data_IF_089266304469
#
_entry.id   IF_089266304469
#
_cell.length_a   1.000
_cell.length_b   1.000
_cell.length_c   1.000
_cell.angle_alpha   90.00
_cell.angle_beta   90.00
_cell.angle_gamma   90.00
#
_symmetry.space_group_name_H-M   'P 1'
#
loop_
_entity.id
_entity.type
_entity.pdbx_description
1 polymer ?
#
# COMPACT_ATOMS: atom_id res chain seq x y z
N UNK A 1 19.00 15.95 5.32
CA UNK A 1 18.45 15.58 6.62
C UNK A 1 17.10 14.54 6.32
N UNK A 2 17.40 13.51 6.10
CA UNK A 2 15.90 12.88 5.81
C UNK A 2 15.12 13.10 6.69
N UNK A 3 13.38 13.12 6.52
CA UNK A 3 12.48 13.37 7.44
C UNK A 3 12.20 12.21 7.90
N UNK A 4 11.61 12.31 9.22
CA UNK A 4 11.11 11.00 9.87
C UNK A 4 9.77 10.17 8.93
N UNK A 5 9.00 10.55 8.04
CA UNK A 5 8.07 10.28 7.19
C UNK A 5 8.88 9.45 6.31
N UNK A 6 9.75 10.00 5.37
CA UNK A 6 10.93 9.32 4.65
C UNK A 6 11.42 8.21 5.09
N UNK A 7 12.04 8.28 6.56
CA UNK A 7 12.51 6.62 7.26
C UNK A 7 12.01 5.82 7.50
N UNK A 8 10.48 6.35 7.71
CA UNK A 8 9.54 5.06 8.00
C UNK A 8 9.11 4.67 6.77
N UNK A 9 8.78 5.61 5.59
CA UNK A 9 8.38 4.79 4.03
C UNK A 9 9.55 3.64 3.49
N UNK A 10 10.57 4.15 4.01
CA UNK A 10 12.21 3.69 3.81
C UNK A 10 12.27 1.88 4.80
N UNK A 11 11.58 1.79 5.89
CA UNK A 11 11.89 1.13 6.74
C UNK A 11 11.82 -0.62 6.61
N UNK A 12 10.79 -0.89 5.10
CA UNK A 12 10.49 -1.87 4.91
C UNK A 12 10.61 -1.96 3.38
N UNK A 13 11.04 -2.74 3.31
CA UNK A 13 11.23 -3.29 1.16
C UNK A 13 10.08 -3.77 0.92
N UNK A 14 9.88 -3.29 -0.25
CA UNK A 14 8.16 -3.79 -0.70
C UNK A 14 9.03 -5.26 -1.93
N UNK A 15 8.18 -6.18 -1.43
CA UNK A 15 8.25 -7.64 -2.42
C UNK A 15 7.84 -7.14 -3.88
N UNK A 16 8.58 -8.04 -4.89
CA UNK A 16 8.34 -7.74 -6.42
C UNK A 16 7.00 -7.90 -7.08
N UNK A 17 5.54 -7.84 -5.92
CA UNK A 17 4.17 -7.44 -6.41
C UNK A 17 4.18 -6.30 -6.54
N UNK A 18 4.48 -5.66 -5.23
CA UNK A 18 4.34 -4.04 -4.37
C UNK A 18 5.38 -3.57 -5.97
N UNK A 19 6.86 -4.16 -5.87
CA UNK A 19 7.58 -2.70 -6.79
C UNK A 19 6.79 -2.91 -8.51
N UNK A 20 6.04 -4.27 -8.77
CA UNK A 20 5.54 -3.99 -10.16
C UNK A 20 4.56 -3.44 -9.90
N UNK A 21 3.55 -3.44 -9.11
CA UNK A 21 1.98 -2.49 -8.72
C UNK A 21 2.85 -0.74 -8.63
N UNK A 22 4.08 -0.85 -8.37
CA UNK A 22 4.26 0.70 -8.00
C UNK A 22 4.88 1.48 -9.28
N UNK A 23 5.77 0.53 -10.05
CA UNK A 23 5.82 0.82 -11.55
C UNK A 23 4.82 0.57 -12.45
N UNK A 24 4.04 0.48 -12.64
CA UNK A 24 2.56 0.46 -13.52
C UNK A 24 1.77 1.43 -12.53
N UNK A 25 1.93 1.47 -11.77
CA UNK A 25 1.44 3.16 -10.96
C UNK A 25 2.36 4.25 -11.74
N UNK A 26 3.44 4.48 -11.82
CA UNK A 26 4.26 5.15 -12.19
C UNK A 26 4.25 5.94 -13.64
N UNK A 27 4.05 4.19 -14.29
CA UNK A 27 3.41 4.28 -16.13
C UNK A 27 2.10 4.99 -16.48
N UNK A 28 1.47 4.99 -15.48
CA UNK A 28 -0.04 4.98 -15.36
C UNK A 28 -0.22 6.36 -15.26
N UNK A 29 0.88 7.24 -14.88
CA UNK A 29 0.42 8.17 -14.06
C UNK A 29 -0.18 8.68 -12.69
N UNK A 30 -0.60 7.17 -12.26
CA UNK A 30 -1.72 7.47 -11.14
C UNK A 30 -0.63 7.18 -9.78
N UNK A 31 -1.37 7.93 -8.24
CA UNK A 31 -0.59 7.77 -7.45
C UNK A 31 -0.51 7.05 -6.83
N UNK A 32 0.48 6.15 -6.13
CA UNK A 32 0.41 5.14 -5.40
C UNK A 32 0.45 5.88 -3.72
N UNK A 33 -0.47 4.96 -2.80
CA UNK A 33 -0.11 5.12 -1.64
C UNK A 33 1.43 5.52 -0.82
N UNK A 34 1.60 5.93 0.05
CA UNK A 34 3.05 5.82 0.91
C UNK A 34 2.95 4.52 1.23
N UNK A 35 3.88 3.79 1.82
CA UNK A 35 4.14 2.44 2.31
C UNK A 35 3.50 2.63 3.67
N UNK A 36 4.17 3.94 4.21
CA UNK A 36 3.68 3.68 5.90
C UNK A 36 2.09 3.83 6.20
N UNK A 37 1.11 4.71 4.80
CA UNK A 37 -0.13 4.27 4.57
C UNK A 37 -0.73 2.86 4.28
N UNK A 38 -0.07 2.50 3.76
CA UNK A 38 -0.41 0.73 2.90
C UNK A 38 -0.25 0.40 4.30
N UNK A 39 0.95 -0.28 5.45
CA UNK A 39 0.90 -0.55 6.45
C UNK A 39 -0.61 -0.40 7.57
N UNK A 40 -0.54 1.16 7.40
CA UNK A 40 -1.59 1.18 7.97
C UNK A 40 -3.18 0.43 7.99
N UNK A 41 -3.34 0.68 6.18
CA UNK A 41 -4.50 0.14 5.90
C UNK A 41 -4.51 -1.39 6.14
N UNK A 42 -3.53 -2.08 6.03
CA UNK A 42 -2.82 -3.57 6.51
C UNK A 42 -3.68 -3.80 7.96
N UNK A 43 -2.95 -2.96 8.60
CA UNK A 43 -3.39 -3.15 10.15
C UNK A 43 -4.69 -3.27 10.18
N UNK A 44 -5.74 -2.42 9.65
CA UNK A 44 -6.71 -1.57 10.05
C UNK A 44 -7.39 -2.86 9.48
N UNK A 45 -7.35 -3.28 8.10
CA UNK A 45 -8.15 -4.78 7.56
C UNK A 45 -8.24 -5.56 8.23
N UNK A 46 -6.65 -5.79 9.02
CA UNK A 46 -6.54 -7.17 9.68
C UNK A 46 -7.16 -6.87 10.77
N UNK A 47 -7.32 -5.93 11.96
CA UNK A 47 -8.11 -5.74 13.30
C UNK A 47 -9.06 -5.78 13.55
N UNK A 48 -10.00 -5.77 12.05
CA UNK A 48 -11.23 -5.38 12.02
C UNK A 48 -11.75 -6.69 11.79
N UNK A 49 -10.70 -7.86 10.97
CA UNK A 49 -10.91 -9.18 10.44
C UNK A 49 -11.67 -9.01 9.18
N UNK A 50 -11.01 -8.21 8.55
CA UNK A 50 -12.50 -7.62 7.41
C UNK A 50 -12.79 -9.18 6.46
N UNK A 51 -14.11 -9.48 5.83
CA UNK A 51 -14.35 -10.14 5.19
C UNK A 51 -14.73 -9.32 3.73
N UNK A 52 -14.80 -7.81 3.73
CA UNK A 52 -15.26 -7.18 2.58
C UNK A 52 -14.55 -5.69 2.81
N UNK A 53 -14.21 -5.24 1.88
CA UNK A 53 -13.70 -3.73 2.14
C UNK A 53 -14.00 -3.59 0.43
N UNK A 54 -14.32 -1.96 0.23
CA UNK A 54 -14.36 -1.04 -1.29
C UNK A 54 -13.80 0.05 -1.23
N UNK A 55 -13.07 0.12 -2.21
CA UNK A 55 -11.84 0.46 -2.13
C UNK A 55 -12.38 1.56 -3.42
N UNK A 56 -12.20 2.92 -3.20
CA UNK A 56 -12.69 4.03 -4.68
C UNK A 56 -11.52 4.74 -4.51
N UNK A 57 -11.24 4.22 -6.03
CA UNK A 57 -9.98 4.97 -7.13
C UNK A 57 -8.50 3.96 -7.23
N UNK A 58 -8.70 2.48 -7.56
CA UNK A 58 -7.81 1.45 -6.98
C UNK A 58 -6.74 2.20 -8.17
N UNK A 59 -6.32 2.86 -9.19
CA UNK A 59 -5.12 3.27 -9.39
C UNK A 59 -4.42 2.22 -10.13
N UNK A 60 -3.43 1.43 -10.16
CA UNK A 60 -2.61 0.89 -9.91
C UNK A 60 -2.48 -0.71 -9.31
N UNK A 61 -3.35 -0.96 -8.12
CA UNK A 61 -3.75 -1.84 -6.96
C UNK A 61 -3.31 -1.56 -5.54
N UNK A 62 -2.19 -0.71 -5.49
CA UNK A 62 -0.80 -0.76 -4.66
C UNK A 62 -1.68 -0.57 -3.32
N UNK A 63 -2.80 0.27 -3.19
CA UNK A 63 -3.63 0.17 -1.95
C UNK A 63 -4.45 -1.19 -1.81
N UNK A 64 -4.94 -1.56 -2.54
CA UNK A 64 -5.58 -2.87 -2.88
C UNK A 64 -5.15 -4.14 -2.09
N UNK A 65 -3.29 -3.91 -2.49
CA UNK A 65 -2.87 -5.05 -2.37
C UNK A 65 -2.09 -5.07 -0.56
N UNK A 66 -2.05 -4.04 -0.28
CA UNK A 66 -2.16 -4.04 1.29
C UNK A 66 -3.50 -4.19 2.36
N UNK A 67 -4.44 -3.88 1.38
CA UNK A 67 -6.06 -4.28 2.26
C UNK A 67 -6.26 -5.90 1.86
N UNK A 68 -5.54 -6.86 0.67
CA UNK A 68 -6.02 -7.97 0.88
C UNK A 68 -4.70 -8.78 1.66
N UNK A 69 -3.69 -8.05 1.92
CA UNK A 69 -2.48 -8.87 2.76
C UNK A 69 -3.05 -8.34 4.16
N UNK A 70 -3.87 -7.63 4.47
CA UNK A 70 -4.75 -7.69 5.88
C UNK A 70 -5.70 -8.66 6.22
N UNK A 71 -6.34 -8.96 5.03
CA UNK A 71 -7.24 -9.90 5.33
C UNK A 71 -7.45 -11.07 5.03
N UNK A 72 -5.92 -11.57 4.88
CA UNK A 72 -5.46 -13.09 4.71
C UNK A 72 -5.64 -13.69 6.37
#
# INVERSE_FOLDING_TARGET
MTSAAETVDDYLPDDDVMLAARARAAELGCAAVAPSTGAALRFLATTVGAKAVVELGTGAGVSGLYLLRGMA
#
